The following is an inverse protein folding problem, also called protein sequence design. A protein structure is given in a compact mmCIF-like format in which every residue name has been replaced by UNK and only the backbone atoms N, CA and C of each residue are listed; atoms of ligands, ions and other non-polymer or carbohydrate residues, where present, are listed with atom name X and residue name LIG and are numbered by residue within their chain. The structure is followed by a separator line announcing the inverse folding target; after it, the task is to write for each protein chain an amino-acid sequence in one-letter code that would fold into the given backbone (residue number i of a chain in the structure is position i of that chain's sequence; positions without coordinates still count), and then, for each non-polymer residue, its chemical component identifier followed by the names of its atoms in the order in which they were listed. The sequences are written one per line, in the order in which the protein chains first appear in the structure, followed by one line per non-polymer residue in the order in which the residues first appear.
data_IF_507695123870
#
_entry.id   IF_507695123870
#
_cell.length_a   1.000
_cell.length_b   1.000
_cell.length_c   1.000
_cell.angle_alpha   90.00
_cell.angle_beta   90.00
_cell.angle_gamma   90.00
#
_symmetry.space_group_name_H-M   'P 1'
#
loop_
_entity.id
_entity.type
_entity.pdbx_description
1 polymer ?
#
# COMPACT_ATOMS: atom_id res chain seq x y z
N UNK A 1 55.66 -3.80 25.54
CA UNK A 1 55.97 -3.62 23.93
C UNK A 1 55.35 -5.02 23.49
N UNK A 2 54.59 -4.95 22.93
CA UNK A 2 54.16 -5.49 21.25
C UNK A 2 52.65 -6.54 21.66
N UNK A 3 51.43 -5.08 21.21
CA UNK A 3 49.79 -5.22 21.28
C UNK A 3 49.45 -4.42 20.48
N UNK A 4 50.08 -4.06 18.62
CA UNK A 4 49.91 -2.59 18.23
C UNK A 4 50.02 -3.38 16.59
N UNK A 5 49.97 -4.29 16.70
CA UNK A 5 50.41 -4.56 15.18
C UNK A 5 49.35 -5.41 14.34
N UNK A 6 48.00 -5.87 14.88
CA UNK A 6 46.91 -6.95 14.28
C UNK A 6 46.08 -6.06 13.77
N UNK A 7 46.00 -4.63 13.80
CA UNK A 7 44.29 -4.20 13.73
C UNK A 7 43.95 -3.78 11.22
N UNK A 8 44.65 -4.11 11.03
CA UNK A 8 44.06 -3.23 9.42
C UNK A 8 44.00 -4.56 8.87
N UNK A 9 45.09 -5.76 8.93
CA UNK A 9 44.10 -6.89 8.28
C UNK A 9 43.10 -7.76 8.58
N UNK A 10 42.43 -7.66 9.50
CA UNK A 10 40.80 -8.14 9.82
C UNK A 10 40.01 -7.08 9.27
N UNK A 11 39.93 -5.36 9.31
CA UNK A 11 39.33 -4.85 8.92
C UNK A 11 38.93 -5.05 7.05
N UNK A 12 39.84 -5.15 6.25
CA UNK A 12 39.91 -6.03 5.50
C UNK A 12 39.23 -6.83 4.96
N UNK A 13 39.43 -7.86 5.92
CA UNK A 13 38.73 -9.12 5.74
C UNK A 13 37.58 -8.75 5.48
N UNK A 14 36.85 -8.21 6.19
CA UNK A 14 35.49 -7.59 7.11
C UNK A 14 34.96 -6.94 5.78
N UNK A 15 35.57 -5.94 4.93
CA UNK A 15 34.99 -5.28 4.65
C UNK A 15 34.68 -6.12 2.87
N UNK A 16 35.58 -7.11 2.58
CA UNK A 16 35.59 -7.79 1.09
C UNK A 16 34.28 -8.80 1.53
N UNK A 17 33.83 -9.32 2.66
CA UNK A 17 32.83 -10.01 2.91
C UNK A 17 31.50 -9.58 2.55
N UNK A 18 31.44 -7.92 3.43
CA UNK A 18 30.55 -7.07 3.29
C UNK A 18 30.52 -7.03 1.62
N UNK A 19 31.12 -6.69 0.74
CA UNK A 19 31.17 -6.80 -0.48
C UNK A 19 30.55 -7.76 -1.26
N UNK A 20 30.99 -8.81 -0.46
CA UNK A 20 30.56 -10.06 -1.22
C UNK A 20 29.24 -10.19 -1.10
N UNK A 21 28.32 -10.38 0.03
CA UNK A 21 27.29 -10.01 0.94
C UNK A 21 26.17 -9.38 -0.05
N UNK A 22 26.77 -8.60 -0.63
CA UNK A 22 25.74 -6.93 -0.93
C UNK A 22 25.09 -7.39 -2.12
N UNK A 23 25.66 -8.21 -2.58
CA UNK A 23 25.16 -9.43 -4.46
C UNK A 23 23.99 -10.14 -4.29
N UNK A 24 23.53 -10.89 -3.34
CA UNK A 24 22.51 -11.48 -3.09
C UNK A 24 21.13 -10.74 -2.54
N UNK A 25 20.35 -10.75 -2.96
CA UNK A 25 19.20 -9.81 -2.12
C UNK A 25 18.35 -10.72 -1.30
N UNK A 26 18.91 -11.64 -0.62
CA UNK A 26 17.91 -13.10 -0.34
C UNK A 26 19.11 -12.53 1.43
N UNK A 27 20.44 -12.20 1.49
CA UNK A 27 20.88 -12.60 2.58
C UNK A 27 21.43 -11.27 3.84
N UNK A 28 20.19 -9.92 3.32
CA UNK A 28 19.66 -9.41 4.38
C UNK A 28 19.71 -9.73 5.74
N UNK A 29 18.63 -10.76 6.54
CA UNK A 29 18.80 -11.22 8.06
C UNK A 29 20.15 -11.77 8.12
N UNK A 30 20.92 -12.42 6.98
CA UNK A 30 22.38 -12.84 7.82
C UNK A 30 23.59 -11.92 8.16
N UNK A 31 22.98 -11.16 7.22
CA UNK A 31 24.09 -9.39 7.36
C UNK A 31 23.55 -8.87 8.79
N UNK A 32 22.52 -9.04 9.45
CA UNK A 32 22.43 -7.92 10.96
C UNK A 32 22.48 -9.10 11.78
N UNK A 33 22.52 -10.52 11.59
CA UNK A 33 23.20 -11.03 12.53
C UNK A 33 24.56 -11.03 12.78
N UNK A 34 25.79 -10.87 11.40
CA UNK A 34 26.82 -10.47 11.49
C UNK A 34 27.58 -9.22 12.15
N UNK A 35 26.16 -8.47 11.40
CA UNK A 35 26.56 -6.91 12.63
C UNK A 35 26.32 -6.88 13.75
N UNK A 36 25.49 -7.99 14.17
CA UNK A 36 25.17 -8.20 15.77
C UNK A 36 26.30 -8.75 16.63
N UNK A 37 26.74 -9.95 16.20
CA UNK A 37 27.66 -10.27 16.38
C UNK A 37 29.50 -9.87 16.53
N UNK A 38 29.27 -8.85 15.71
CA UNK A 38 30.86 -8.19 15.89
C UNK A 38 30.56 -6.93 16.10
N UNK A 39 29.76 -6.51 17.18
CA UNK A 39 29.29 -5.43 18.01
C UNK A 39 29.73 -5.75 19.02
N UNK A 40 29.78 -6.95 19.80
CA UNK A 40 30.28 -7.69 21.18
C UNK A 40 31.82 -6.58 21.26
N UNK A 41 32.42 -6.36 20.41
CA UNK A 41 33.85 -5.99 21.08
C UNK A 41 34.13 -4.07 21.95
N UNK A 42 32.90 -3.69 21.94
CA UNK A 42 32.85 -2.38 22.70
C UNK A 42 32.02 -1.92 23.30
N UNK A 43 32.44 -2.05 24.48
CA UNK A 43 31.66 -2.04 25.40
C UNK A 43 30.99 -0.49 26.06
N UNK A 44 30.95 0.15 25.00
CA UNK A 44 29.48 1.20 25.21
C UNK A 44 28.67 1.10 24.80
N UNK A 45 28.35 0.35 23.66
CA UNK A 45 27.07 0.19 22.62
C UNK A 45 25.99 -1.07 23.52
N UNK A 46 26.86 -1.90 24.70
CA UNK A 46 26.11 -2.43 25.12
C UNK A 46 24.70 -2.37 26.33
N UNK A 47 25.01 -1.25 26.61
CA UNK A 47 24.28 -0.73 27.43
C UNK A 47 22.74 -0.15 26.66
N UNK A 48 22.73 0.11 25.45
CA UNK A 48 21.70 0.59 24.60
C UNK A 48 20.45 -0.46 24.02
N UNK A 49 21.48 -1.80 24.16
CA UNK A 49 20.90 -3.29 23.52
C UNK A 49 19.85 -4.08 24.33
N UNK A 50 19.88 -3.84 25.59
CA UNK A 50 19.18 -4.77 25.70
C UNK A 50 17.48 -3.91 26.49
N UNK A 51 17.12 -3.13 25.81
CA UNK A 51 15.63 -2.32 26.00
C UNK A 51 15.06 -3.58 24.70
N UNK A 52 14.14 -4.48 25.37
CA UNK A 52 13.15 -4.65 24.37
C UNK A 52 11.94 -3.51 23.65
N UNK A 53 11.81 -2.87 22.47
CA UNK A 53 11.72 -2.18 21.87
C UNK A 53 9.79 -2.13 22.83
N UNK A 54 9.60 -0.85 22.63
CA UNK A 54 7.76 -0.40 23.53
C UNK A 54 7.09 -1.01 22.57
N UNK A 55 6.10 -1.48 22.79
CA UNK A 55 4.68 -2.09 21.67
C UNK A 55 4.37 -1.20 20.48
N UNK A 56 4.35 -0.08 21.00
CA UNK A 56 4.24 1.26 20.50
C UNK A 56 5.22 1.40 18.87
N UNK A 57 6.80 1.26 19.69
CA UNK A 57 7.89 1.07 18.89
C UNK A 57 8.01 0.42 17.85
N UNK A 58 7.55 -0.90 18.04
CA UNK A 58 7.33 -2.23 17.34
C UNK A 58 6.83 -2.15 16.14
N UNK A 59 5.34 -2.10 16.93
CA UNK A 59 4.24 -1.26 15.63
C UNK A 59 4.98 -0.23 14.63
N UNK A 60 5.10 0.76 14.92
CA UNK A 60 5.50 1.73 14.37
C UNK A 60 6.59 1.36 13.33
N UNK A 61 7.60 0.63 13.78
CA UNK A 61 8.64 -0.13 12.65
C UNK A 61 8.37 -1.02 12.48
N UNK A 62 7.29 -2.06 12.18
CA UNK A 62 6.31 -2.90 11.35
C UNK A 62 5.63 -2.15 10.15
N UNK A 63 5.01 -0.89 10.32
CA UNK A 63 4.19 0.05 9.72
C UNK A 63 5.09 0.62 8.89
N UNK A 64 6.12 1.05 9.28
CA UNK A 64 7.01 1.92 8.11
C UNK A 64 7.54 0.96 7.71
N UNK A 65 8.42 -0.26 8.02
CA UNK A 65 8.72 -1.49 6.96
C UNK A 65 8.20 -2.32 5.99
N UNK A 66 7.06 -2.39 6.30
CA UNK A 66 6.07 -3.51 5.67
C UNK A 66 5.49 -2.14 4.45
N UNK A 67 5.56 -2.90 3.26
CA UNK A 67 4.58 -2.44 1.56
C UNK A 67 3.39 -2.49 1.98
N UNK A 68 2.43 -3.48 2.50
CA UNK A 68 1.44 -3.92 2.61
C UNK A 68 0.98 -3.03 3.65
N UNK A 69 -0.46 -3.38 3.64
CA UNK A 69 -0.84 -2.73 4.88
C UNK A 69 -1.35 -4.39 6.20
N UNK A 70 -0.82 -3.74 7.49
CA UNK A 70 -0.94 -4.55 8.23
C UNK A 70 -2.71 -4.91 8.88
N UNK A 71 -3.06 -5.88 9.43
CA UNK A 71 -4.02 -6.33 10.26
C UNK A 71 -3.47 -6.06 11.71
N UNK A 72 -4.80 -5.78 11.64
CA UNK A 72 -4.55 -5.40 13.83
C UNK A 72 -4.38 -6.94 14.22
N UNK A 73 -4.72 -8.32 13.47
CA UNK A 73 -4.02 -9.47 13.97
C UNK A 73 -2.82 -9.54 14.10
N UNK A 74 -2.03 -9.55 12.99
CA UNK A 74 -0.88 -9.24 12.91
C UNK A 74 -0.12 -8.05 13.58
N UNK A 75 -0.51 -7.47 13.92
CA UNK A 75 0.36 -6.34 15.10
C UNK A 75 0.17 -6.44 16.55
N UNK A 76 -1.18 -7.18 16.52
CA UNK A 76 -1.07 -7.70 18.33
C UNK A 76 0.02 -8.48 18.02
N UNK A 77 -0.09 -10.13 17.20
CA UNK A 77 0.73 -11.23 17.22
C UNK A 77 2.71 -11.04 17.40
N UNK A 78 2.63 -9.55 16.85
CA UNK A 78 4.48 -9.14 16.82
C UNK A 78 4.62 -8.72 18.13
N UNK A 79 3.98 -8.32 18.83
CA UNK A 79 4.18 -7.98 20.49
C UNK A 79 4.22 -9.63 21.32
N UNK A 80 5.35 -9.34 22.14
CA UNK A 80 5.04 -10.64 22.93
C UNK A 80 5.45 -9.88 25.03
N UNK A 81 4.68 -10.33 25.49
CA UNK A 81 3.46 -10.70 25.03
C UNK A 81 2.17 -10.00 24.24
N UNK A 82 1.02 -11.39 23.90
CA UNK A 82 0.62 -10.56 22.84
C UNK A 82 -0.46 -9.76 23.50
N UNK A 83 -0.95 -8.57 22.28
CA UNK A 83 -1.13 -7.16 22.93
C UNK A 83 -2.65 -7.54 23.19
N UNK A 84 -3.19 -6.37 23.76
CA UNK A 84 -4.71 -6.81 23.90
C UNK A 84 -5.52 -6.07 23.00
N UNK A 85 -6.86 -6.10 22.67
CA UNK A 85 -7.45 -5.31 21.48
C UNK A 85 -7.80 -3.49 21.96
N UNK A 86 -7.99 -3.36 22.91
CA UNK A 86 -7.76 -2.24 23.30
C UNK A 86 -6.53 -1.55 23.95
N UNK A 87 -5.27 -2.01 23.92
CA UNK A 87 -4.48 -1.58 24.03
C UNK A 87 -4.02 -1.45 22.74
N UNK A 88 -4.28 -2.03 21.81
CA UNK A 88 -3.67 -1.86 20.50
C UNK A 88 -4.46 -0.26 20.22
N UNK A 89 -5.57 -0.34 20.61
CA UNK A 89 -6.09 0.82 19.75
C UNK A 89 -6.05 2.23 20.36
N UNK A 90 -5.28 2.13 21.44
CA UNK A 90 -4.47 3.15 22.43
C UNK A 90 -3.53 3.14 21.41
N UNK A 91 -2.39 2.82 21.19
CA UNK A 91 -1.64 2.61 20.67
C UNK A 91 -1.12 3.37 19.33
N UNK A 92 -2.57 3.04 18.49
CA UNK A 92 -2.95 3.34 17.19
C UNK A 92 -3.49 4.85 16.90
N UNK A 93 -3.90 5.02 17.79
CA UNK A 93 -4.46 6.15 18.30
C UNK A 93 -3.62 7.67 18.29
N UNK A 94 -2.36 7.22 19.39
CA UNK A 94 -1.46 8.07 19.91
C UNK A 94 -0.26 8.07 18.57
N UNK A 95 -0.40 6.98 17.87
CA UNK A 95 0.48 6.48 16.08
C UNK A 95 -0.07 7.92 15.27
N UNK A 96 -1.23 7.54 15.06
CA UNK A 96 -2.16 8.52 14.38
C UNK A 96 -1.83 9.88 14.33
N UNK A 97 -2.02 10.40 16.29
CA UNK A 97 -1.95 11.53 16.65
C UNK A 97 -0.29 12.47 16.61
N UNK A 98 0.86 11.27 16.46
CA UNK A 98 2.29 11.74 16.77
C UNK A 98 2.25 12.19 15.14
N UNK A 99 1.43 11.47 14.09
CA UNK A 99 2.02 11.44 12.57
C UNK A 99 0.98 12.71 11.59
N UNK A 100 -0.01 13.21 12.56
CA UNK A 100 -1.11 13.94 12.06
C UNK A 100 -0.45 15.05 11.11
N UNK A 101 0.85 15.73 11.73
CA UNK A 101 1.37 16.94 11.04
C UNK A 101 2.53 16.72 10.32
N UNK A 102 3.03 15.33 9.80
CA UNK A 102 4.05 14.76 9.34
C UNK A 102 3.56 14.73 7.64
N UNK A 103 4.61 14.46 6.85
CA UNK A 103 4.42 13.77 5.41
C UNK A 103 3.91 12.60 5.09
N UNK A 104 4.14 12.18 6.24
CA UNK A 104 3.57 10.66 6.23
C UNK A 104 2.78 10.62 7.55
N UNK A 105 1.26 10.02 6.88
CA UNK A 105 0.38 9.84 7.68
C UNK A 105 -0.10 8.74 7.79
N UNK A 106 -0.88 8.09 9.29
CA UNK A 106 -1.75 6.66 9.27
C UNK A 106 -2.73 6.29 9.12
N UNK A 107 -3.13 5.88 7.99
CA UNK A 107 -4.48 5.12 7.45
C UNK A 107 -4.79 4.69 7.37
N UNK A 108 -5.79 3.87 8.06
CA UNK A 108 -6.87 2.72 7.67
C UNK A 108 -7.59 2.60 6.32
N UNK A 109 -7.56 1.26 6.47
CA UNK A 109 -8.36 0.54 4.52
C UNK A 109 -8.59 -0.46 4.95
N UNK A 110 -9.79 -1.12 4.14
CA UNK A 110 -10.23 -2.12 4.30
C UNK A 110 -9.48 -3.76 4.41
N UNK A 111 -7.80 -3.47 4.03
CA UNK A 111 -6.92 -4.43 4.59
C UNK A 111 -6.00 -4.13 5.65
N UNK A 112 -6.65 -2.74 6.07
CA UNK A 112 -5.42 -2.77 7.55
C UNK A 112 -4.86 -1.30 7.61
N UNK A 113 -3.84 -1.56 8.69
CA UNK A 113 -3.20 -0.20 8.90
C UNK A 113 -2.10 0.18 7.87
N UNK A 114 -1.79 1.32 7.31
CA UNK A 114 -0.48 1.62 6.95
C UNK A 114 -0.27 2.91 6.93
N UNK A 115 1.06 3.54 6.47
CA UNK A 115 1.75 4.92 6.16
C UNK A 115 1.29 5.04 5.08
N UNK A 116 1.12 6.04 4.68
CA UNK A 116 0.80 6.99 3.13
C UNK A 116 1.04 8.52 3.61
N UNK A 117 1.99 8.95 2.12
CA UNK A 117 2.21 10.32 1.99
C UNK A 117 1.01 10.79 2.13
N UNK A 118 0.85 12.39 3.00
CA UNK A 118 0.11 12.97 3.25
C UNK A 118 0.01 13.44 2.01
N UNK A 119 -1.38 14.81 1.58
CA UNK A 119 -1.71 15.03 -0.13
C UNK A 119 -1.13 16.13 -0.39
N UNK A 120 -0.83 16.59 0.66
CA UNK A 120 0.29 18.29 1.12
C UNK A 120 1.80 17.73 0.23
N UNK A 121 2.19 16.68 0.69
CA UNK A 121 3.71 16.45 0.53
C UNK A 121 3.55 15.51 -0.95
N UNK A 122 2.66 14.84 -1.27
CA UNK A 122 2.83 14.01 -2.09
C UNK A 122 3.12 15.49 -4.02
N UNK A 123 2.59 16.19 -3.81
CA UNK A 123 3.09 17.36 -5.08
C UNK A 123 4.15 17.43 -5.20
N UNK A 124 5.18 17.68 -3.89
CA UNK A 124 6.65 17.66 -3.96
C UNK A 124 7.37 16.52 -4.61
N UNK A 125 6.97 15.15 -3.90
CA UNK A 125 7.61 14.39 -3.94
C UNK A 125 7.16 13.77 -4.62
N UNK A 126 6.08 13.35 -5.92
CA UNK A 126 5.79 12.69 -6.98
C UNK A 126 6.81 12.88 -8.15
N UNK A 127 7.22 14.00 -8.40
CA UNK A 127 8.16 14.57 -9.43
C UNK A 127 9.57 13.24 -8.79
N UNK A 128 10.31 12.90 -7.71
CA UNK A 128 11.09 12.24 -7.17
C UNK A 128 10.73 10.35 -7.65
N UNK A 129 9.09 9.90 -7.74
CA UNK A 129 8.38 8.79 -8.24
C UNK A 129 8.01 8.85 -9.62
N UNK A 130 8.41 8.91 -10.72
CA UNK A 130 8.53 8.69 -11.91
C UNK A 130 7.63 7.50 -12.59
N UNK A 131 6.88 7.20 -11.57
CA UNK A 131 6.15 5.88 -11.83
C UNK A 131 5.08 6.03 -12.49
N UNK A 132 4.73 6.04 -13.88
CA UNK A 132 3.66 6.21 -14.93
C UNK A 132 2.91 5.60 -13.79
N UNK A 133 1.78 6.36 -13.45
CA UNK A 133 0.11 5.57 -13.02
C UNK A 133 -0.43 4.73 -14.17
N UNK A 134 -0.76 3.80 -14.18
CA UNK A 134 -1.41 3.42 -15.52
C UNK A 134 -2.33 4.44 -15.75
N UNK A 135 -3.15 4.63 -16.98
CA UNK A 135 -3.91 5.30 -17.17
C UNK A 135 -5.13 4.70 -17.85
N UNK A 136 -6.14 4.51 -17.16
CA UNK A 136 -7.38 3.90 -17.42
C UNK A 136 -7.92 4.52 -18.90
N UNK A 137 -8.57 3.97 -19.65
CA UNK A 137 -9.61 4.42 -20.80
C UNK A 137 -10.73 5.25 -19.61
N UNK A 138 -11.41 5.82 -19.95
CA UNK A 138 -12.69 6.40 -19.68
C UNK A 138 -13.92 5.82 -19.82
N UNK A 139 -13.76 4.67 -20.80
CA UNK A 139 -14.59 3.50 -20.53
C UNK A 139 -14.48 2.77 -19.44
N UNK A 140 -12.97 2.22 -18.90
CA UNK A 140 -13.14 1.16 -18.04
C UNK A 140 -13.64 2.17 -16.80
N UNK A 141 -13.57 3.54 -16.18
CA UNK A 141 -13.49 4.01 -14.93
C UNK A 141 -15.06 4.64 -15.10
N UNK A 142 -15.87 5.16 -16.00
CA UNK A 142 -17.28 4.56 -16.04
C UNK A 142 -17.84 3.47 -15.35
N UNK A 143 -17.42 2.26 -16.26
CA UNK A 143 -17.93 0.48 -16.17
C UNK A 143 -17.52 0.70 -14.56
N UNK A 144 -16.38 0.90 -14.02
CA UNK A 144 -15.63 0.54 -12.95
C UNK A 144 -16.80 1.28 -11.44
N UNK A 145 -17.00 2.59 -11.93
CA UNK A 145 -18.09 3.63 -11.44
C UNK A 145 -19.30 3.10 -11.32
N UNK A 146 -20.37 2.46 -12.25
CA UNK A 146 -20.86 1.63 -12.01
C UNK A 146 -21.21 0.64 -11.18
N UNK A 147 -20.24 -0.21 -11.56
CA UNK A 147 -20.81 -1.17 -10.37
C UNK A 147 -20.30 -0.70 -9.26
N UNK A 148 -19.57 0.17 -8.28
CA UNK A 148 -19.00 0.45 -7.30
C UNK A 148 -20.41 0.89 -6.79
N UNK A 149 -21.22 1.61 -7.45
CA UNK A 149 -22.55 2.46 -7.27
C UNK A 149 -23.54 1.33 -7.07
N UNK A 150 -23.73 0.84 -8.40
CA UNK A 150 -25.27 -0.15 -8.49
C UNK A 150 -24.72 -1.85 -7.80
N UNK A 151 -23.48 -1.97 -7.21
CA UNK A 151 -23.81 -3.43 -7.35
C UNK A 151 -24.71 -4.35 -6.36
N UNK A 152 -25.18 -5.51 -6.97
CA UNK A 152 -24.52 -6.41 -7.61
C UNK A 152 -25.51 -5.87 -8.93
N UNK A 153 -24.55 -6.12 -10.21
CA UNK A 153 -24.60 -5.47 -11.42
C UNK A 153 -24.46 -6.62 -12.59
N UNK A 154 -25.28 -7.03 -13.52
CA UNK A 154 -24.62 -7.79 -14.73
C UNK A 154 -24.24 -6.94 -15.72
N UNK A 155 -24.02 -7.45 -16.88
CA UNK A 155 -22.99 -6.52 -17.77
C UNK A 155 -24.27 -5.69 -18.69
N UNK A 156 -25.27 -6.48 -19.08
CA UNK A 156 -26.48 -5.81 -19.16
C UNK A 156 -27.31 -4.27 -18.72
N UNK A 157 -26.96 -4.48 -17.32
CA UNK A 157 -27.51 -3.23 -16.23
C UNK A 157 -26.72 -2.54 -16.60
N UNK A 158 -25.10 -2.72 -16.53
CA UNK A 158 -23.99 -1.65 -16.73
C UNK A 158 -24.47 -1.03 -18.59
N UNK A 159 -24.78 -1.54 -19.29
CA UNK A 159 -24.86 -1.30 -21.10
C UNK A 159 -25.62 -0.47 -21.08
N UNK A 160 -27.05 -1.31 -20.08
CA UNK A 160 -28.39 0.01 -20.09
C UNK A 160 -28.26 1.37 -19.43
N UNK A 161 -26.88 1.58 -18.35
CA UNK A 161 -26.59 2.74 -18.33
C UNK A 161 -26.04 3.33 -18.76
N UNK A 162 -24.77 2.76 -19.46
CA UNK A 162 -24.08 3.66 -20.06
C UNK A 162 -24.89 3.44 -21.66
N UNK A 163 -25.55 3.52 -22.06
CA UNK A 163 -26.51 3.32 -23.02
C UNK A 163 -25.13 2.72 -24.71
N UNK A 164 -24.25 2.68 -24.44
CA UNK A 164 -22.89 1.46 -25.00
C UNK A 164 -22.85 0.89 -24.76
N UNK A 165 -22.63 -0.44 -25.65
CA UNK A 165 -21.95 -1.69 -25.04
C UNK A 165 -20.57 -1.66 -24.71
N UNK A 166 -20.57 -2.81 -23.55
CA UNK A 166 -19.52 -2.91 -22.63
C UNK A 166 -18.06 -4.11 -23.24
N UNK A 167 -17.31 -3.35 -23.94
CA UNK A 167 -16.60 -4.35 -24.41
C UNK A 167 -15.82 -5.52 -23.11
N UNK A 168 -15.13 -6.79 -24.22
CA UNK A 168 -14.81 -7.77 -22.94
C UNK A 168 -13.54 -7.05 -22.65
N UNK A 169 -12.60 -6.90 -23.28
CA UNK A 169 -11.22 -6.18 -22.38
C UNK A 169 -11.84 -5.27 -21.36
N UNK A 170 -12.63 -4.15 -21.31
CA UNK A 170 -12.97 -3.54 -20.39
C UNK A 170 -13.00 -4.27 -18.75
N UNK A 171 -14.05 -5.01 -18.70
CA UNK A 171 -14.15 -6.65 -17.96
C UNK A 171 -12.95 -7.10 -17.37
N UNK A 172 -12.16 -7.26 -18.98
CA UNK A 172 -10.97 -8.15 -18.16
C UNK A 172 -9.98 -7.38 -17.45
N UNK A 173 -9.59 -6.14 -17.71
CA UNK A 173 -8.90 -4.89 -17.32
C UNK A 173 -9.20 -4.87 -15.71
N UNK A 174 -10.53 -4.64 -15.31
CA UNK A 174 -10.96 -4.45 -14.00
C UNK A 174 -10.82 -6.20 -13.65
N UNK A 175 -10.72 -7.34 -13.80
CA UNK A 175 -10.91 -8.08 -13.20
C UNK A 175 -9.30 -8.60 -13.02
N UNK A 176 -8.26 -8.36 -14.34
CA UNK A 176 -6.68 -8.40 -13.72
C UNK A 176 -6.01 -7.48 -12.75
N UNK A 177 -7.07 -6.21 -12.49
CA UNK A 177 -6.53 -5.40 -11.31
C UNK A 177 -7.05 -6.11 -10.18
N UNK A 178 -8.04 -6.98 -10.21
CA UNK A 178 -8.58 -7.27 -9.08
C UNK A 178 -9.60 -6.43 -8.53
N UNK A 179 -9.91 -5.71 -9.29
CA UNK A 179 -10.90 -4.16 -8.90
C UNK A 179 -12.50 -5.33 -8.83
N UNK A 180 -12.72 -6.02 -9.69
CA UNK A 180 -14.12 -6.25 -9.52
C UNK A 180 -14.01 -8.25 -9.62
N UNK A 181 -15.09 -8.60 -9.12
CA UNK A 181 -15.56 -10.13 -9.20
C UNK A 181 -16.47 -10.57 -8.96
N UNK A 182 -17.11 -11.72 -9.30
CA UNK A 182 -18.41 -12.37 -9.60
C UNK A 182 -18.52 -13.11 -8.62
N UNK A 183 -20.03 -12.53 -7.95
CA UNK A 183 -20.45 -12.70 -6.69
C UNK A 183 -21.52 -13.70 -7.15
N UNK A 184 -21.59 -13.98 -8.24
CA UNK A 184 -23.23 -14.63 -8.71
C UNK A 184 -23.81 -14.75 -9.54
N UNK A 185 -24.79 -14.90 -10.22
CA UNK A 185 -25.52 -15.46 -11.49
C UNK A 185 -26.89 -14.87 -11.33
N UNK A 186 -27.85 -13.83 -12.05
CA UNK A 186 -29.09 -13.89 -11.58
C UNK A 186 -29.48 -14.62 -12.34
N UNK A 187 -30.90 -14.78 -11.57
CA UNK A 187 -31.89 -16.03 -12.24
C UNK A 187 -33.02 -15.54 -12.99
N UNK A 188 -32.31 -15.22 -14.20
CA UNK A 188 -32.70 -14.91 -15.58
C UNK A 188 -32.75 -15.61 -16.60
N UNK A 189 -33.61 -15.80 -17.55
CA UNK A 189 -32.46 -16.35 -19.03
C UNK A 189 -31.44 -15.67 -19.15
N UNK A 190 -30.44 -16.88 -19.68
CA UNK A 190 -28.91 -16.92 -20.02
C UNK A 190 -28.05 -16.59 -18.83
N UNK A 191 -28.60 -16.36 -17.64
CA UNK A 191 -28.23 -16.42 -15.74
C UNK A 191 -26.98 -15.78 -15.88
N UNK A 192 -26.93 -14.33 -16.23
CA UNK A 192 -25.77 -13.61 -16.29
C UNK A 192 -25.19 -13.38 -15.14
N UNK A 193 -23.74 -13.25 -15.10
CA UNK A 193 -23.32 -12.89 -13.92
C UNK A 193 -23.40 -11.62 -13.54
N UNK A 194 -23.35 -11.89 -11.69
CA UNK A 194 -23.61 -10.31 -10.88
C UNK A 194 -22.05 -10.16 -10.73
N UNK A 195 -21.83 -8.93 -10.63
CA UNK A 195 -20.45 -8.12 -10.76
C UNK A 195 -20.31 -7.39 -9.17
N UNK A 196 -19.70 -7.20 -8.43
CA UNK A 196 -19.33 -6.64 -7.78
C UNK A 196 -18.16 -6.08 -7.29
N UNK A 197 -17.48 -4.75 -6.58
CA UNK A 197 -16.42 -4.69 -6.10
C UNK A 197 -15.79 -5.41 -4.75
N UNK A 198 -14.21 -5.77 -5.40
CA UNK A 198 -13.43 -6.63 -4.31
C UNK A 198 -12.86 -5.69 -2.88
N UNK A 199 -12.25 -6.08 -1.92
CA UNK A 199 -11.48 -5.45 -1.16
C UNK A 199 -10.52 -4.80 -1.33
N UNK A 200 -9.52 -5.45 -2.71
CA UNK A 200 -8.82 -4.52 -3.22
C UNK A 200 -8.88 -3.70 -4.02
N UNK A 201 -9.92 -3.22 -4.49
CA UNK A 201 -10.55 -2.07 -5.24
C UNK A 201 -10.64 -0.86 -4.06
N UNK A 202 -11.24 -1.03 -2.80
CA UNK A 202 -11.47 -0.34 -1.22
C UNK A 202 -9.68 0.14 -1.16
N UNK A 203 -8.89 -1.32 -1.20
CA UNK A 203 -7.71 -0.78 -0.51
C UNK A 203 -6.95 0.27 -1.26
N UNK A 204 -7.27 0.47 -2.93
CA UNK A 204 -6.14 0.91 -3.85
C UNK A 204 -6.73 2.20 -3.81
N UNK A 205 -8.00 2.33 -3.62
CA UNK A 205 -8.43 3.93 -3.33
C UNK A 205 -8.81 4.34 -2.12
N UNK A 206 -8.23 2.83 -0.99
CA UNK A 206 -8.02 3.98 0.55
C UNK A 206 -9.25 4.30 1.01
N UNK A 207 -10.13 3.51 0.60
CA UNK A 207 -11.64 3.53 1.85
C UNK A 207 -11.26 2.53 2.64
N UNK A 208 -12.34 2.47 3.50
CA UNK A 208 -12.81 1.20 4.73
C UNK A 208 -14.23 1.03 3.75
N UNK A 209 -15.03 1.30 3.69
CA UNK A 209 -16.20 0.53 3.04
C UNK A 209 -16.91 1.37 1.88
N UNK A 210 -17.74 0.94 1.06
CA UNK A 210 -18.58 1.62 0.12
C UNK A 210 -18.82 2.92 -0.17
N UNK A 211 -19.10 2.96 1.71
CA UNK A 211 -20.47 4.15 1.88
C UNK A 211 -19.21 5.68 2.34
N UNK A 212 -17.78 5.32 2.01
CA UNK A 212 -17.19 5.96 1.91
C UNK A 212 -16.41 6.97 0.47
N UNK A 213 -17.27 6.38 -0.18
CA UNK A 213 -17.21 6.55 -1.94
C UNK A 213 -18.21 8.19 -1.44
N UNK A 214 -17.69 9.16 -2.39
CA UNK A 214 -18.68 10.35 -2.67
C UNK A 214 -19.87 10.21 -2.65
N UNK A 215 -20.95 10.68 -3.01
CA UNK A 215 -22.37 10.50 -3.10
C UNK A 215 -22.23 10.94 -4.64
N UNK A 216 -23.14 10.75 -5.68
CA UNK A 216 -23.30 10.83 -7.03
C UNK A 216 -23.86 12.52 -7.12
N UNK A 217 -24.46 13.19 -6.38
CA UNK A 217 -24.44 14.31 -6.36
C UNK A 217 -23.01 14.97 -6.88
N UNK A 218 -22.25 14.95 -5.62
CA UNK A 218 -21.13 15.62 -6.06
C UNK A 218 -20.19 15.39 -7.15
N UNK A 219 -19.86 13.97 -7.59
CA UNK A 219 -19.44 13.54 -8.47
C UNK A 219 -20.06 14.73 -10.18
N UNK A 220 -21.03 15.09 -10.24
CA UNK A 220 -21.43 15.65 -11.41
C UNK A 220 -20.75 17.39 -11.42
N UNK A 221 -20.04 17.83 -10.25
CA UNK A 221 -19.98 18.84 -10.30
C UNK A 221 -18.34 18.80 -10.58
N UNK A 222 -17.95 17.65 -10.36
CA UNK A 222 -16.69 17.22 -10.51
C UNK A 222 -16.40 17.32 -12.05
N UNK A 223 -16.57 19.01 -13.27
CA UNK A 223 -15.69 19.01 -14.01
C UNK A 223 -14.53 18.45 -14.16
N UNK A 224 -14.68 17.34 -15.20
CA UNK A 224 -12.95 16.62 -15.83
C UNK A 224 -12.20 17.65 -16.06
N UNK A 225 -11.21 18.17 -15.42
CA UNK A 225 -10.46 19.02 -16.27
C UNK A 225 -10.25 19.05 -17.82
N UNK A 226 -10.80 19.86 -18.36
CA UNK A 226 -11.12 19.84 -19.43
C UNK A 226 -9.78 20.49 -20.54
N UNK A 227 -8.66 19.04 -20.42
CA UNK A 227 -7.21 19.29 -20.51
C UNK A 227 -6.96 18.03 -21.58
N UNK A 228 -7.90 17.41 -22.35
CA UNK A 228 -7.55 17.17 -23.71
C UNK A 228 -7.67 17.85 -25.05
N UNK A 229 -7.61 19.06 -25.09
CA UNK A 229 -7.54 19.59 -26.59
C UNK A 229 -7.31 18.97 -27.13
N UNK A 230 -7.58 18.40 -28.35
CA UNK A 230 -7.25 17.59 -29.32
C UNK A 230 -7.12 18.91 -30.23
N UNK A 231 -5.42 18.82 -30.12
CA UNK A 231 -4.60 19.64 -31.55
C UNK A 231 -5.21 19.36 -32.39
N UNK A 232 -6.13 20.25 -33.34
CA UNK A 232 -6.84 19.86 -34.81
C UNK A 232 -4.97 19.46 -35.72
N UNK A 233 -5.51 18.47 -36.03
CA UNK A 233 -3.87 17.61 -37.22
C UNK A 233 -4.35 18.65 -38.56
N UNK A 234 -3.59 19.74 -38.87
CA UNK A 234 -3.23 20.82 -39.72
C UNK A 234 -3.49 19.41 -40.82
N UNK A 235 -3.66 19.35 -41.53
CA UNK A 235 -3.19 18.34 -42.51
C UNK A 235 -2.87 19.47 -43.66
N UNK A 236 -1.92 18.72 -43.98
CA UNK A 236 -1.31 19.24 -46.16
C UNK A 236 -0.08 17.59 -46.28
#
# INVERSE_FOLDING_TARGET
MSMVQDFPTKRIKFYKEICFLNRQPENHIQMYKLFYNNALFSGCLFCFMNQTPTPDALIEAALLTHTEPLSEREMRELCDPHLSQDKLIDVLSALKLRWHNRALQLVHSAQGWRFQIAPSAFERLGSLHEQRTPRYSRAVLETLAIIAYQQPVTRGDIEAIRGVSVSQNVIQTLQERGWIEIIGQRDTIGKPALWATTKQFLADLQLETLADLPPLTELGELVLPETLTILPTDGE
#
